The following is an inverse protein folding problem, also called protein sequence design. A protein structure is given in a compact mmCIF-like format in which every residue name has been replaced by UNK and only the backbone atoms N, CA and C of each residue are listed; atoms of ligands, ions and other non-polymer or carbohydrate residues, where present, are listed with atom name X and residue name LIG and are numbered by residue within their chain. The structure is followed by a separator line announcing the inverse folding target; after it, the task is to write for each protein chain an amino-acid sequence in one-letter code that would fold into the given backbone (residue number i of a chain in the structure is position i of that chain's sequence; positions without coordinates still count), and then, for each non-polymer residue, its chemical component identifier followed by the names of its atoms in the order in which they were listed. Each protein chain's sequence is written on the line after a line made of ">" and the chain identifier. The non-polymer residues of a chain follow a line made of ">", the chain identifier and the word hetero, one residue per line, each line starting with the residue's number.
data_IF_696967898097
#
_entry.id   IF_696967898097
#
_cell.length_a   1.000
_cell.length_b   1.000
_cell.length_c   1.000
_cell.angle_alpha   90.00
_cell.angle_beta   90.00
_cell.angle_gamma   90.00
#
_symmetry.space_group_name_H-M   'P 1'
#
loop_
_entity.id
_entity.type
_entity.pdbx_description
1 polymer ?
#
# COMPACT_ATOMS: atom_id res chain seq x y z
N UNK A 1 7.21 5.42 -17.93
CA UNK A 1 6.79 5.26 -16.40
C UNK A 1 6.64 3.83 -15.97
N UNK A 2 6.84 3.62 -15.00
CA UNK A 2 7.48 2.32 -14.37
C UNK A 2 5.59 2.07 -13.79
N UNK A 3 5.36 0.86 -13.49
CA UNK A 3 4.06 0.30 -12.73
C UNK A 3 4.36 -0.45 -12.00
N UNK A 4 3.23 -0.66 -10.60
CA UNK A 4 3.66 -1.98 -10.33
C UNK A 4 2.24 -2.56 -9.49
N UNK A 5 2.46 -4.22 -9.98
CA UNK A 5 0.24 -4.44 -9.10
C UNK A 5 0.50 -4.57 -8.06
N UNK A 6 -0.72 -3.84 -7.31
CA UNK A 6 -0.83 -4.06 -5.78
C UNK A 6 -1.81 -4.94 -5.74
N UNK A 7 -1.91 -5.79 -5.14
CA UNK A 7 -3.08 -7.21 -4.24
C UNK A 7 -3.60 -6.08 -2.68
N UNK A 8 -4.72 -5.60 -2.76
CA UNK A 8 -4.58 -5.16 -1.50
C UNK A 8 -6.48 -5.60 -0.77
N UNK A 9 -6.08 -6.10 0.14
CA UNK A 9 -6.97 -6.55 0.86
C UNK A 9 -8.60 -5.36 1.24
N UNK A 10 -9.78 -5.98 0.25
CA UNK A 10 -10.76 -5.27 0.12
C UNK A 10 -11.68 -5.98 0.92
N UNK A 11 -12.44 -5.60 2.73
CA UNK A 11 -13.54 -6.38 3.21
C UNK A 11 -13.96 -4.99 4.11
N UNK A 12 -14.81 -5.77 5.15
CA UNK A 12 -15.49 -4.98 6.28
C UNK A 12 -15.60 -6.25 7.46
N UNK A 13 -16.13 -6.44 8.32
CA UNK A 13 -15.98 -7.21 9.18
C UNK A 13 -16.71 -8.60 9.06
N UNK A 14 -17.40 -8.56 7.99
CA UNK A 14 -18.38 -9.64 7.55
C UNK A 14 -16.63 -11.08 6.28
N UNK A 15 -16.10 -10.24 6.59
CA UNK A 15 -15.09 -10.79 5.35
C UNK A 15 -14.33 -10.37 4.61
N UNK A 16 -13.67 -10.10 3.25
CA UNK A 16 -13.14 -9.83 2.27
C UNK A 16 -12.31 -10.70 1.27
N UNK A 17 -11.74 -10.08 0.00
CA UNK A 17 -11.02 -10.36 -0.44
C UNK A 17 -9.76 -9.54 -1.27
N UNK A 18 -8.44 -10.17 -1.72
CA UNK A 18 -8.06 -9.08 -2.56
C UNK A 18 -8.34 -8.52 -4.07
N UNK A 19 -8.23 -7.46 -4.33
CA UNK A 19 -8.51 -6.57 -5.50
C UNK A 19 -7.07 -6.23 -5.92
N UNK A 20 -7.13 -6.47 -7.27
CA UNK A 20 -5.68 -5.79 -8.37
C UNK A 20 -5.74 -4.43 -8.40
N UNK A 21 -4.48 -3.74 -8.15
CA UNK A 21 -4.64 -2.05 -8.66
C UNK A 21 -3.74 -1.81 -9.17
N UNK A 22 -3.31 -1.29 -10.10
CA UNK A 22 -2.30 -0.64 -10.58
C UNK A 22 -1.71 0.65 -10.29
N UNK A 23 -0.69 1.05 -9.66
CA UNK A 23 0.12 2.45 -9.39
C UNK A 23 0.93 2.38 -9.97
N UNK A 24 1.00 4.03 -10.32
CA UNK A 24 2.65 4.20 -11.22
C UNK A 24 4.08 4.62 -10.40
N UNK A 25 4.84 4.26 -10.10
CA UNK A 25 5.84 4.37 -9.25
C UNK A 25 7.18 4.89 -9.77
N UNK A 26 7.76 5.69 -8.81
CA UNK A 26 8.80 6.51 -9.09
C UNK A 26 10.10 6.09 -7.94
N UNK A 27 11.37 7.01 -8.18
CA UNK A 27 12.21 6.67 -7.18
C UNK A 27 12.08 7.19 -6.25
N UNK A 28 12.16 6.53 -5.08
CA UNK A 28 12.02 6.99 -3.58
C UNK A 28 10.67 6.99 -2.71
N UNK A 29 9.49 6.75 -3.72
CA UNK A 29 8.42 6.10 -3.39
C UNK A 29 8.28 5.20 -2.33
N UNK A 30 7.13 5.38 -1.18
CA UNK A 30 6.77 4.09 -0.44
C UNK A 30 5.47 3.73 -0.52
N UNK A 31 4.83 2.55 -0.14
CA UNK A 31 3.92 1.65 -0.18
C UNK A 31 2.71 2.43 0.15
N UNK A 32 3.01 3.44 1.27
CA UNK A 32 2.04 4.49 1.37
C UNK A 32 1.52 5.62 0.37
N UNK A 33 3.14 5.61 -0.41
CA UNK A 33 2.40 7.06 -1.41
C UNK A 33 1.63 6.33 -2.81
N UNK A 34 2.27 4.60 -2.65
CA UNK A 34 1.10 3.92 -4.03
C UNK A 34 -0.33 3.63 -3.35
N UNK A 35 -0.42 3.43 -2.42
CA UNK A 35 -1.85 3.17 -1.86
C UNK A 35 -2.36 4.61 -1.55
N UNK A 36 -2.18 5.82 -1.70
CA UNK A 36 -2.71 6.55 -1.71
C UNK A 36 -3.37 7.29 -3.34
N UNK A 37 -2.35 6.84 -4.18
CA UNK A 37 -2.59 7.09 -5.33
C UNK A 37 -3.37 6.17 -5.69
N UNK A 38 -3.97 5.04 -5.03
CA UNK A 38 -4.66 3.95 -5.64
C UNK A 38 -6.44 4.48 -4.76
N UNK A 39 -6.02 4.67 -4.12
CA UNK A 39 -7.33 5.56 -3.35
C UNK A 39 -8.04 6.48 -4.03
N UNK A 40 -6.86 7.83 -4.46
CA UNK A 40 -7.19 8.71 -5.12
C UNK A 40 -7.95 8.56 -6.78
N UNK A 41 -7.19 7.78 -7.49
CA UNK A 41 -7.54 7.32 -8.48
C UNK A 41 -8.30 6.41 -9.44
N UNK A 42 -8.28 5.02 -8.26
CA UNK A 42 -9.08 3.68 -8.48
C UNK A 42 -9.70 3.44 -7.65
N UNK A 43 -10.15 3.93 -6.26
CA UNK A 43 -10.83 3.28 -5.44
C UNK A 43 -10.99 4.02 -3.99
N UNK A 44 -11.81 5.21 -4.27
CA UNK A 44 -12.00 6.27 -3.69
C UNK A 44 -12.51 5.72 -2.68
N UNK A 45 -12.98 4.09 -2.24
CA UNK A 45 -13.82 3.91 -0.75
C UNK A 45 -12.45 2.97 -0.36
N UNK A 46 -11.12 3.28 -0.63
CA UNK A 46 -10.60 2.18 0.08
C UNK A 46 -9.66 2.84 1.53
N UNK A 47 -10.32 2.30 2.84
CA UNK A 47 -9.97 2.62 3.74
C UNK A 47 -8.08 2.24 4.41
N UNK A 48 -7.80 3.54 4.53
CA UNK A 48 -6.27 3.51 5.02
C UNK A 48 -6.30 3.96 6.19
N UNK A 49 -5.67 3.57 7.00
CA UNK A 49 -4.91 4.19 8.54
C UNK A 49 -3.76 5.20 7.87
N UNK A 50 -3.29 6.76 8.77
CA UNK A 50 -2.05 6.57 8.18
C UNK A 50 -2.31 8.27 9.34
N UNK A 51 -1.07 8.61 9.43
CA UNK A 51 -1.09 10.06 9.67
C UNK A 51 0.48 10.89 9.50
N UNK A 52 1.23 10.49 10.37
CA UNK A 52 2.38 10.82 10.38
C UNK A 52 3.74 10.87 9.49
N UNK A 53 3.58 10.37 8.56
CA UNK A 53 4.29 9.66 7.28
C UNK A 53 5.95 9.83 7.75
N UNK A 54 6.06 9.51 8.95
CA UNK A 54 7.71 9.45 9.70
C UNK A 54 7.99 8.60 10.47
N UNK A 55 7.42 7.31 10.45
CA UNK A 55 7.73 6.50 11.10
C UNK A 55 7.45 6.38 12.45
N UNK A 56 6.78 6.96 13.16
CA UNK A 56 6.79 7.18 14.51
C UNK A 56 5.16 6.87 14.94
N UNK A 57 4.31 7.56 14.47
CA UNK A 57 3.03 6.93 15.11
C UNK A 57 2.49 5.61 15.28
N UNK A 58 2.87 4.63 13.87
CA UNK A 58 2.74 3.16 13.77
C UNK A 58 1.08 3.29 13.24
N UNK A 59 0.66 3.92 12.77
CA UNK A 59 -1.20 4.59 12.03
C UNK A 59 -1.02 3.25 10.82
N UNK A 60 -0.08 3.58 9.97
CA UNK A 60 -0.38 2.93 8.94
C UNK A 60 0.81 1.27 8.88
N UNK A 61 0.40 0.95 9.61
CA UNK A 61 1.16 -0.87 9.52
C UNK A 61 0.19 -1.82 9.14
N UNK A 62 0.62 -2.18 8.22
CA UNK A 62 -0.19 -3.19 7.19
C UNK A 62 0.92 -4.44 7.10
N UNK A 63 0.36 -5.66 7.01
CA UNK A 63 1.22 -6.31 5.99
C UNK A 63 1.25 -6.36 4.62
N UNK A 64 2.81 -6.32 4.42
CA UNK A 64 3.09 -5.95 3.01
C UNK A 64 3.70 -7.53 3.02
N UNK A 65 3.62 -8.08 1.55
CA UNK A 65 4.31 -9.14 0.76
C UNK A 65 4.55 -10.14 2.38
N UNK A 66 3.32 -10.65 3.10
CA UNK A 66 3.33 -11.01 4.38
C UNK A 66 4.45 -10.71 5.44
N UNK A 67 4.36 -9.56 5.14
CA UNK A 67 5.90 -9.36 6.47
C UNK A 67 4.73 -8.08 7.23
N UNK A 68 4.58 -7.89 8.23
CA UNK A 68 3.97 -6.53 9.20
C UNK A 68 5.24 -5.52 8.75
N UNK A 69 4.63 -4.57 8.54
CA UNK A 69 5.66 -3.44 8.37
C UNK A 69 4.89 -2.00 8.44
N UNK A 70 5.72 -1.18 8.30
CA UNK A 70 5.49 0.34 8.33
C UNK A 70 5.13 1.09 6.92
N UNK A 71 4.04 1.18 6.17
CA UNK A 71 3.66 1.57 4.70
C UNK A 71 4.72 2.95 4.28
N UNK A 72 4.57 3.68 5.28
CA UNK A 72 5.06 4.75 5.17
C UNK A 72 6.96 4.96 4.98
N UNK A 73 7.39 3.93 5.60
CA UNK A 73 8.64 3.58 5.88
C UNK A 73 9.48 1.99 4.56
N UNK A 74 8.33 1.98 4.10
CA UNK A 74 8.85 0.59 3.46
C UNK A 74 8.66 1.13 2.07
N UNK A 75 9.94 1.25 1.22
CA UNK A 75 10.16 1.89 0.02
C UNK A 75 10.12 0.93 -1.00
N UNK A 76 9.37 0.90 -2.56
CA UNK A 76 9.23 -0.08 -3.66
C UNK A 76 10.49 -0.22 -3.94
N UNK A 77 11.40 0.06 -3.70
CA UNK A 77 12.60 -0.11 -4.23
C UNK A 77 13.57 -1.36 -3.60
N UNK A 78 12.84 -1.62 -2.26
CA UNK A 78 13.05 -2.89 -1.68
C UNK A 78 12.21 -3.77 -1.20
N UNK A 79 11.26 -4.22 -2.27
CA UNK A 79 10.46 -5.03 -2.31
C UNK A 79 10.32 -5.80 -3.67
N UNK A 80 10.34 -7.46 -3.63
CA UNK A 80 10.42 -7.97 -4.91
C UNK A 80 8.83 -7.66 -5.16
N UNK A 81 8.31 -7.15 -6.70
CA UNK A 81 7.48 -6.98 -7.18
C UNK A 81 6.45 -8.33 -7.47
N UNK A 82 7.10 -8.94 -7.43
CA UNK A 82 6.47 -10.40 -8.12
C UNK A 82 5.92 -11.47 -6.93
N UNK A 83 5.93 -11.19 -6.12
CA UNK A 83 5.75 -11.64 -4.84
C UNK A 83 4.77 -11.16 -3.94
N UNK A 84 3.73 -11.89 -2.86
CA UNK A 84 4.08 -11.52 -1.77
C UNK A 84 5.51 -12.03 -1.16
#
# INVERSE_FOLDING_TARGET
>A
MKTATFKIWRGDANGGKFAEYTAEISEGMVVLDAVHQIQAAQANDLACRWNCKAGKCGSCSAEVNGLPRLMCMTRLSDLPLDKP
#
